data_IF_688358306474
#
_entry.id   IF_688358306474
#
_cell.length_a   1.000
_cell.length_b   1.000
_cell.length_c   1.000
_cell.angle_alpha   90.00
_cell.angle_beta   90.00
_cell.angle_gamma   90.00
#
_symmetry.space_group_name_H-M   'P 1'
#
loop_
_entity.id
_entity.type
_entity.pdbx_description
1 polymer ?
#
# COMPACT_ATOMS: atom_id res chain seq x y z
N UNK A 1 11.86 -20.36 -6.41
CA UNK A 1 10.89 -19.14 -5.86
C UNK A 1 11.85 -18.26 -5.03
N UNK A 2 11.61 -16.94 -5.70
CA UNK A 2 12.97 -15.92 -4.88
C UNK A 2 11.49 -15.59 -3.52
N UNK A 3 11.77 -15.23 -2.05
CA UNK A 3 11.49 -14.87 -1.13
C UNK A 3 10.47 -14.13 -1.65
N UNK A 4 9.06 -14.20 -1.57
CA UNK A 4 8.10 -12.94 -1.59
C UNK A 4 7.68 -12.84 -0.13
N UNK A 5 8.88 -11.35 -0.61
CA UNK A 5 8.53 -10.33 0.92
C UNK A 5 7.21 -9.83 0.75
N UNK A 6 7.38 -10.49 2.01
CA UNK A 6 5.10 -10.26 2.04
C UNK A 6 5.70 -8.66 2.98
N UNK A 7 5.10 -7.17 1.86
CA UNK A 7 5.16 -6.57 2.67
C UNK A 7 3.99 -6.07 3.30
N UNK A 8 4.35 -6.20 4.83
CA UNK A 8 3.53 -5.31 5.80
C UNK A 8 2.99 -3.81 5.47
N UNK A 9 1.80 -4.43 5.28
CA UNK A 9 1.07 -2.79 4.73
C UNK A 9 0.10 -2.68 5.66
N UNK A 10 0.11 -3.38 7.17
CA UNK A 10 -0.71 -2.79 7.90
C UNK A 10 0.07 -1.75 8.86
N UNK A 11 1.36 -2.46 9.34
CA UNK A 11 2.21 -2.03 9.79
C UNK A 11 3.12 -0.62 8.94
N UNK A 12 2.75 -0.80 7.64
CA UNK A 12 3.19 0.76 7.04
C UNK A 12 2.15 1.14 7.12
N UNK A 13 1.29 1.26 7.05
CA UNK A 13 -0.03 2.01 7.23
C UNK A 13 0.10 2.23 8.47
N UNK A 14 0.06 2.11 9.24
CA UNK A 14 -0.12 2.99 10.77
C UNK A 14 1.40 4.03 10.79
N UNK A 15 2.09 3.37 10.32
CA UNK A 15 3.58 4.75 10.31
C UNK A 15 3.53 5.50 9.24
N UNK A 16 2.73 5.54 7.69
CA UNK A 16 3.47 6.32 7.11
C UNK A 16 2.59 7.33 6.82
N UNK A 17 2.62 8.16 5.97
CA UNK A 17 2.17 9.58 5.83
C UNK A 17 0.94 9.43 5.00
N UNK A 18 0.13 10.59 4.89
CA UNK A 18 -0.93 10.28 3.60
C UNK A 18 -0.13 10.48 2.29
N UNK A 19 0.92 10.72 2.34
CA UNK A 19 1.77 10.84 0.76
C UNK A 19 2.15 9.46 0.43
N UNK A 20 2.82 8.79 1.39
CA UNK A 20 3.47 7.62 1.47
C UNK A 20 2.47 6.54 1.19
N UNK A 21 1.62 6.37 1.48
CA UNK A 21 0.27 5.55 1.24
C UNK A 21 -0.07 6.05 -0.01
N UNK A 22 -0.58 7.31 -0.68
CA UNK A 22 -1.08 7.43 -1.86
C UNK A 22 0.44 7.03 -2.85
N UNK A 23 1.46 6.99 -2.54
CA UNK A 23 2.49 6.48 -3.48
C UNK A 23 2.35 5.55 -3.62
N UNK A 24 2.18 4.49 -2.55
CA UNK A 24 2.09 3.01 -2.67
C UNK A 24 1.18 2.80 -3.88
N UNK A 25 -0.36 3.62 -3.13
CA UNK A 25 -1.71 3.37 -3.86
C UNK A 25 -1.10 3.43 -5.78
N UNK A 26 -0.48 4.15 -5.71
CA UNK A 26 -0.48 4.49 -7.68
C UNK A 26 0.86 3.48 -7.35
N UNK A 27 2.07 2.76 -7.06
CA UNK A 27 2.57 2.08 -7.65
C UNK A 27 1.79 0.52 -7.04
N UNK A 28 0.58 0.36 -6.97
CA UNK A 28 0.05 -0.98 -6.77
C UNK A 28 -1.49 -0.27 -7.94
N UNK A 29 -0.89 0.76 -9.06
CA UNK A 29 -1.70 0.94 -9.86
C UNK A 29 -3.57 1.39 -9.87
N UNK A 30 -3.26 1.65 -8.38
CA UNK A 30 -4.87 2.71 -7.98
C UNK A 30 -5.28 3.66 -9.13
N UNK A 31 -6.33 4.52 -9.29
CA UNK A 31 -6.32 5.22 -10.16
C UNK A 31 -6.85 6.29 -9.00
N UNK A 32 -5.67 7.77 -9.69
CA UNK A 32 -5.54 8.83 -8.72
C UNK A 32 -6.92 9.27 -8.57
N UNK A 33 -7.73 9.80 -8.86
CA UNK A 33 -9.53 9.65 -8.19
C UNK A 33 -9.74 9.06 -7.14
N UNK A 34 -9.12 8.07 -6.89
CA UNK A 34 -9.65 6.95 -5.68
C UNK A 34 -8.72 7.10 -4.58
N UNK A 35 -7.25 7.59 -4.68
CA UNK A 35 -5.75 7.40 -3.95
C UNK A 35 -6.50 8.58 -2.78
N UNK A 36 -6.47 9.48 -3.28
CA UNK A 36 -7.45 10.26 -2.17
C UNK A 36 -8.05 9.63 -0.82
N UNK A 37 -9.07 8.67 -1.15
CA UNK A 37 -10.20 8.45 -0.46
C UNK A 37 -9.63 6.97 0.14
N UNK A 38 -8.82 6.18 -0.69
CA UNK A 38 -8.01 5.35 0.39
C UNK A 38 -6.84 5.37 1.39
N UNK A 39 -6.54 6.12 0.78
CA UNK A 39 -5.16 6.67 1.62
C UNK A 39 -5.80 7.52 3.09
N UNK A 40 -6.67 7.86 3.31
CA UNK A 40 -7.26 8.54 4.31
C UNK A 40 -8.41 7.21 4.70
N UNK A 41 -8.36 6.47 4.79
CA UNK A 41 -8.62 5.01 5.22
C UNK A 41 -8.10 4.36 6.22
N UNK A 42 -8.27 3.52 7.24
CA UNK A 42 -7.49 2.69 7.63
C UNK A 42 -7.27 1.60 7.03
N UNK A 43 -6.14 0.73 7.17
CA UNK A 43 -5.81 -0.51 6.25
C UNK A 43 -6.20 -1.61 6.56
N UNK A 44 -7.40 -1.97 7.42
CA UNK A 44 -8.52 -2.65 7.38
C UNK A 44 -9.26 -2.76 6.85
N UNK A 45 -10.26 -1.14 6.50
CA UNK A 45 -11.12 -0.72 5.71
C UNK A 45 -10.71 -0.93 4.27
N UNK A 46 -9.23 -1.03 3.61
CA UNK A 46 -9.14 -1.08 2.22
C UNK A 46 -9.59 -2.89 1.95
N UNK A 47 -10.13 -2.79 0.46
CA UNK A 47 -10.64 -3.80 -0.42
C UNK A 47 -9.54 -4.89 -0.10
N UNK A 48 -10.08 -6.20 0.22
CA UNK A 48 -9.35 -7.30 0.21
C UNK A 48 -8.28 -7.60 -1.15
N UNK A 49 -8.74 -7.34 -1.83
CA UNK A 49 -7.90 -7.76 -3.40
C UNK A 49 -6.63 -6.43 -3.53
N UNK A 50 -7.20 -5.51 -2.89
CA UNK A 50 -6.00 -4.33 -2.64
C UNK A 50 -4.89 -4.66 -2.01
N UNK A 51 -5.36 -5.03 -0.60
CA UNK A 51 -4.57 -5.28 0.27
C UNK A 51 -3.76 -6.69 -0.35
N UNK A 52 -4.09 -7.43 -0.71
CA UNK A 52 -3.63 -8.70 -1.20
C UNK A 52 -2.72 -8.08 -2.52
N UNK A 53 -2.90 -7.22 -3.36
CA UNK A 53 -1.83 -6.86 -4.26
C UNK A 53 -0.60 -5.79 -3.52
N UNK A 54 -1.00 -4.87 -2.10
CA UNK A 54 -0.11 -4.34 -2.01
C UNK A 54 1.46 -5.41 -1.05
N UNK A 55 0.57 -6.55 -0.46
CA UNK A 55 0.88 -7.40 0.33
C UNK A 55 2.17 -8.28 -0.24
N UNK A 56 1.41 -8.41 -1.69
CA UNK A 56 2.54 -9.08 -2.98
C UNK A 56 3.47 -8.33 -4.33
N UNK A 57 3.03 -7.34 -3.88
CA UNK A 57 3.90 -6.12 -4.83
C UNK A 57 5.41 -6.22 -5.03
N UNK A 58 6.37 -7.12 -3.88
CA UNK A 58 7.66 -7.12 -4.02
C UNK A 58 8.10 -5.22 -3.87
N UNK A 59 7.62 -4.20 -3.45
CA UNK A 59 7.57 -3.54 -3.11
C UNK A 59 8.82 -3.11 -1.93
N UNK A 60 9.33 -2.63 -1.88
CA UNK A 60 10.71 -2.36 -0.66
C UNK A 60 10.48 -0.77 -0.26
N UNK A 61 9.84 -1.22 1.03
CA UNK A 61 9.15 0.25 1.87
C UNK A 61 10.49 1.62 1.61
N UNK A 62 11.52 1.76 1.39
CA UNK A 62 12.61 2.67 1.44
C UNK A 62 11.93 3.28 0.20
N UNK A 63 11.62 2.76 -1.33
CA UNK A 63 11.26 3.42 -2.22
C UNK A 63 10.04 4.24 -1.69
N UNK A 64 9.19 4.41 -0.65
CA UNK A 64 7.83 4.98 0.19
C UNK A 64 8.43 5.93 0.95
N UNK A 65 9.36 5.77 1.37
CA UNK A 65 9.98 7.09 2.72
C UNK A 65 10.69 8.34 2.03
#
# INVERSE_FOLDING_TARGET
MPKIGTFDGAGFWKNAYAHQRGKLLKMVNVPEDQIIALANKKYVELPAALKYEIETSGIDKKTLL
#
